data_IF_544889689222
#
_entry.id   IF_544889689222
#
_cell.length_a   1.000
_cell.length_b   1.000
_cell.length_c   1.000
_cell.angle_alpha   90.00
_cell.angle_beta   90.00
_cell.angle_gamma   90.00
#
_symmetry.space_group_name_H-M   'P 1'
#
loop_
_entity.id
_entity.type
_entity.pdbx_description
1 polymer ?
#
# COMPACT_ATOMS: atom_id res chain seq x y z
N UNK A 1 2.11 29.11 4.98
CA UNK A 1 1.57 28.00 5.27
C UNK A 1 3.17 26.71 4.35
N UNK A 2 3.62 26.28 5.54
CA UNK A 2 4.47 25.23 4.93
C UNK A 2 4.00 24.32 3.82
N UNK A 3 4.93 24.39 2.71
CA UNK A 3 4.72 23.19 1.76
C UNK A 3 4.56 22.19 2.03
N UNK A 4 3.92 21.11 1.41
CA UNK A 4 3.35 19.38 1.43
C UNK A 4 5.14 19.01 1.85
N UNK A 5 6.45 19.23 1.21
CA UNK A 5 7.72 18.61 1.06
C UNK A 5 8.10 19.18 2.36
N UNK A 6 8.11 20.27 2.94
CA UNK A 6 8.30 20.78 3.99
C UNK A 6 8.10 20.16 5.62
N UNK A 7 6.45 19.55 5.42
CA UNK A 7 5.52 19.16 6.18
C UNK A 7 5.92 17.55 6.12
N UNK A 8 6.47 17.10 5.32
CA UNK A 8 7.14 16.01 5.53
C UNK A 8 8.78 15.64 5.68
N UNK A 9 9.17 16.65 5.91
CA UNK A 9 10.88 17.11 6.28
C UNK A 9 10.57 17.44 8.13
N UNK A 10 9.68 17.51 8.37
CA UNK A 10 9.52 17.74 10.01
C UNK A 10 9.13 16.47 10.14
N UNK A 11 8.53 15.12 10.16
CA UNK A 11 8.11 13.98 10.34
C UNK A 11 9.65 13.17 10.59
N UNK A 12 9.15 12.92 11.68
CA UNK A 12 10.37 11.68 11.86
C UNK A 12 10.51 10.27 12.52
N UNK A 13 9.27 9.91 12.88
CA UNK A 13 8.83 8.35 13.19
C UNK A 13 7.25 7.67 12.41
N UNK A 14 7.79 6.72 12.12
CA UNK A 14 6.31 6.12 11.57
C UNK A 14 4.71 6.56 12.07
N UNK A 15 4.87 6.72 12.83
CA UNK A 15 3.62 7.02 13.72
C UNK A 15 3.32 8.51 13.27
N UNK A 16 4.28 9.99 13.15
CA UNK A 16 4.11 10.75 12.77
C UNK A 16 3.81 10.82 11.06
N UNK A 17 4.15 9.86 10.15
CA UNK A 17 4.32 9.60 9.18
C UNK A 17 2.46 8.96 8.78
N UNK A 18 2.09 8.04 9.67
CA UNK A 18 0.87 7.56 9.77
C UNK A 18 -0.27 8.55 10.06
N UNK A 19 -0.03 9.00 11.07
CA UNK A 19 -0.57 10.55 11.72
C UNK A 19 -1.37 11.10 10.70
N UNK A 20 0.14 11.88 10.14
CA UNK A 20 -0.03 12.98 8.83
C UNK A 20 -0.74 12.67 7.48
N UNK A 21 -0.80 11.28 7.56
CA UNK A 21 -1.50 10.45 6.29
C UNK A 21 -2.82 9.74 6.58
N UNK A 22 -3.25 10.00 7.68
CA UNK A 22 -4.37 9.79 8.09
C UNK A 22 -4.76 8.15 8.30
N UNK A 23 -4.06 7.63 7.99
CA UNK A 23 -3.58 6.41 8.07
C UNK A 23 -3.69 5.46 9.56
N UNK A 24 -5.20 4.38 9.71
CA UNK A 24 -5.39 4.05 11.13
C UNK A 24 -4.10 2.65 11.17
N UNK A 25 -3.56 2.96 12.35
CA UNK A 25 -2.79 1.99 12.78
C UNK A 25 -3.29 1.71 14.14
N UNK A 26 -2.36 0.07 14.25
CA UNK A 26 -2.33 -0.78 15.85
C UNK A 26 -0.94 -0.11 15.91
N UNK A 27 -1.14 1.02 17.56
CA UNK A 27 0.38 1.11 18.27
C UNK A 27 1.52 -0.05 18.60
N UNK A 28 1.03 -1.73 18.52
CA UNK A 28 1.91 -2.57 18.91
C UNK A 28 2.52 -2.66 18.06
N UNK A 29 1.66 -2.75 16.78
CA UNK A 29 2.89 -3.47 15.44
C UNK A 29 3.35 -2.31 15.46
N UNK A 30 3.18 -0.90 15.33
CA UNK A 30 4.11 0.31 14.68
C UNK A 30 5.57 0.08 16.16
N UNK A 31 5.44 -0.24 17.03
CA UNK A 31 6.18 0.01 18.18
C UNK A 31 7.47 -1.12 17.98
N UNK A 32 7.11 -2.20 17.38
CA UNK A 32 7.86 -3.59 17.14
C UNK A 32 8.46 -3.08 15.59
N UNK A 33 8.02 -2.23 14.48
CA UNK A 33 8.06 -2.27 13.07
C UNK A 33 8.23 -1.29 12.89
N UNK A 34 8.24 -0.08 13.51
CA UNK A 34 8.64 1.52 12.99
C UNK A 34 9.60 1.51 12.12
N UNK A 35 10.80 1.16 12.30
CA UNK A 35 12.16 1.38 11.26
C UNK A 35 12.17 0.47 10.06
N UNK A 36 11.22 -0.69 9.90
CA UNK A 36 11.18 -1.80 9.17
C UNK A 36 9.80 -0.78 8.21
N UNK A 37 9.07 -0.57 8.44
CA UNK A 37 7.70 0.57 8.33
C UNK A 37 8.24 1.35 6.89
N UNK A 38 9.25 2.29 7.97
CA UNK A 38 10.03 3.51 7.27
C UNK A 38 10.89 2.94 5.95
N UNK A 39 11.72 1.86 6.30
CA UNK A 39 12.55 1.36 4.94
C UNK A 39 11.94 0.46 4.30
N UNK A 40 10.84 0.08 4.48
CA UNK A 40 9.99 -0.31 3.13
C UNK A 40 9.43 0.43 2.36
N UNK A 41 8.35 1.63 2.82
CA UNK A 41 8.35 2.88 2.75
C UNK A 41 9.34 3.15 1.81
N UNK A 42 10.59 3.96 2.29
CA UNK A 42 11.14 4.47 1.66
C UNK A 42 11.54 3.56 -0.27
N UNK A 43 11.88 1.82 0.46
CA UNK A 43 11.90 1.31 -0.47
C UNK A 43 10.80 1.21 -1.59
N UNK A 44 10.10 1.56 -1.34
CA UNK A 44 8.68 1.75 -2.48
C UNK A 44 8.62 2.87 -2.81
N UNK A 45 8.99 4.03 -2.62
CA UNK A 45 9.55 5.35 -3.04
C UNK A 45 10.83 5.21 -4.23
N UNK A 46 11.75 4.10 -3.74
CA UNK A 46 12.61 4.60 -4.50
C UNK A 46 12.34 3.60 -5.92
N UNK A 47 11.06 2.67 -5.80
CA UNK A 47 10.94 1.61 -7.09
C UNK A 47 9.86 2.51 -7.85
N UNK A 48 9.35 4.15 -7.53
CA UNK A 48 8.55 4.26 -8.27
C UNK A 48 9.63 5.09 -9.98
N UNK A 49 8.73 4.78 -10.53
CA UNK A 49 9.79 5.27 -11.84
C UNK A 49 9.67 7.14 -12.10
N UNK A 50 8.23 7.54 -11.64
CA UNK A 50 8.10 8.74 -11.50
C UNK A 50 7.31 9.17 -10.59
N UNK A 51 7.73 10.09 -9.97
CA UNK A 51 6.82 11.05 -8.76
C UNK A 51 6.25 12.04 -9.26
N UNK A 52 4.89 11.93 -8.78
CA UNK A 52 4.41 13.64 -9.82
C UNK A 52 4.66 14.69 -8.81
N UNK A 53 6.19 15.13 -9.30
CA UNK A 53 6.57 16.40 -9.05
C UNK A 53 6.09 17.40 -9.44
N UNK A 54 5.40 18.49 -8.52
CA UNK A 54 4.53 19.96 -9.31
C UNK A 54 3.02 19.92 -8.98
N UNK A 55 2.62 18.24 -8.45
CA UNK A 55 1.60 17.95 -8.24
C UNK A 55 1.24 18.13 -6.79
N UNK A 56 1.23 18.61 -5.79
CA UNK A 56 0.84 18.19 -4.75
C UNK A 56 -0.25 17.15 -3.75
N UNK A 57 -1.31 17.11 -4.14
CA UNK A 57 -2.23 16.67 -4.56
C UNK A 57 -1.92 15.01 -5.05
N UNK A 58 -1.56 14.92 -6.22
CA UNK A 58 -1.09 13.32 -6.26
C UNK A 58 0.24 13.14 -5.90
N UNK A 59 1.05 13.97 -5.92
CA UNK A 59 2.18 13.46 -4.75
C UNK A 59 1.93 12.99 -3.22
N UNK A 60 1.02 13.52 -2.43
CA UNK A 60 0.49 13.29 -1.42
C UNK A 60 -0.47 11.67 -1.58
N UNK A 61 -1.05 11.66 -2.53
CA UNK A 61 -2.04 10.44 -3.08
C UNK A 61 -1.15 8.87 -3.45
N UNK A 62 0.12 9.51 -3.93
CA UNK A 62 1.20 8.34 -4.28
C UNK A 62 2.30 8.05 -3.04
N UNK A 63 2.27 9.14 -1.83
CA UNK A 63 3.21 8.86 -0.73
C UNK A 63 2.46 8.32 0.03
N UNK A 64 0.64 8.64 0.32
CA UNK A 64 -0.29 7.70 1.01
C UNK A 64 -0.41 6.41 1.00
N UNK A 65 -0.66 6.40 -0.34
CA UNK A 65 -0.82 4.52 -1.27
C UNK A 65 0.58 4.17 -0.19
N UNK A 66 2.22 4.75 -1.13
CA UNK A 66 2.59 3.64 -0.44
C UNK A 66 3.47 3.44 0.92
N UNK A 67 2.92 4.48 1.70
CA UNK A 67 3.08 4.31 3.04
C UNK A 67 1.69 3.20 3.88
N UNK A 68 0.83 3.40 3.04
CA UNK A 68 -0.28 2.20 3.74
C UNK A 68 -0.07 0.71 3.17
N UNK A 69 0.69 0.65 2.04
CA UNK A 69 1.13 -0.77 1.74
C UNK A 69 2.49 -1.48 2.37
N UNK A 70 3.56 -0.20 3.13
CA UNK A 70 4.36 -0.72 3.66
C UNK A 70 3.87 -0.80 5.26
N UNK A 71 2.61 0.12 5.39
CA UNK A 71 2.35 -0.88 6.98
C UNK A 71 1.70 -2.06 6.62
N UNK A 72 1.28 -2.25 5.77
CA UNK A 72 -0.12 -3.54 5.16
C UNK A 72 0.93 -4.38 5.09
N UNK A 73 2.29 -4.62 4.60
CA UNK A 73 2.85 -5.76 4.64
C UNK A 73 3.50 -6.07 6.18
N UNK A 74 3.66 -5.28 7.42
CA UNK A 74 3.75 -5.82 8.69
C UNK A 74 2.45 -6.43 9.70
N UNK A 75 1.60 -6.16 8.58
CA UNK A 75 0.50 -6.00 9.51
C UNK A 75 0.16 -7.71 9.08
N UNK A 76 0.03 -7.90 7.64
CA UNK A 76 -0.45 -8.96 7.25
C UNK A 76 0.66 -10.47 7.75
N UNK A 77 1.63 -9.87 8.24
CA UNK A 77 2.98 -10.89 8.51
C UNK A 77 2.70 -11.06 9.81
N UNK A 78 2.00 -10.42 10.88
CA UNK A 78 1.91 -10.76 12.19
C UNK A 78 0.35 -11.66 12.60
N UNK A 79 0.87 -12.32 13.24
CA UNK A 79 -0.46 -13.57 13.51
C UNK A 79 -1.63 -12.77 14.30
N UNK A 80 -1.53 -11.23 14.56
CA UNK A 80 -2.43 -10.48 15.66
C UNK A 80 -3.67 -10.13 14.43
N UNK A 81 -3.69 -10.68 13.30
CA UNK A 81 -4.07 -9.79 11.90
C UNK A 81 -5.10 -10.76 11.14
N UNK A 82 -5.43 -11.45 11.19
CA UNK A 82 -6.74 -12.56 10.87
C UNK A 82 -8.36 -11.38 10.93
N UNK A 83 -7.83 -10.41 11.67
CA UNK A 83 -9.53 -9.80 12.22
C UNK A 83 -9.73 -8.65 11.89
N UNK A 84 -8.90 -7.90 11.01
CA UNK A 84 -8.19 -6.22 10.82
C UNK A 84 -8.18 -5.93 9.52
N UNK A 85 -8.23 -6.64 8.26
CA UNK A 85 -8.18 -6.78 6.95
C UNK A 85 -9.43 -7.02 5.61
N UNK A 86 -10.32 -6.96 7.00
CA UNK A 86 -11.82 -6.91 5.91
C UNK A 86 -12.12 -5.67 6.02
N UNK A 87 -11.67 -4.40 5.60
CA UNK A 87 -12.18 -2.96 5.95
C UNK A 87 -11.45 -2.44 4.85
N UNK A 88 -10.22 -2.84 4.13
CA UNK A 88 -9.97 -2.39 2.91
C UNK A 88 -9.55 -3.24 1.82
N UNK A 89 -10.89 -3.97 1.55
CA UNK A 89 -11.08 -4.54 0.21
C UNK A 89 -11.74 -4.60 -0.69
N UNK A 90 -12.57 -3.13 -0.93
CA UNK A 90 -13.29 -2.56 -1.65
C UNK A 90 -12.86 -1.19 -2.22
N UNK A 91 -12.05 -1.26 -2.71
CA UNK A 91 -11.84 -0.15 -4.13
C UNK A 91 -11.14 -0.94 -5.22
N UNK A 92 -11.03 -1.06 -6.66
CA UNK A 92 -10.38 -1.21 -7.67
C UNK A 92 -9.75 -2.70 -7.86
N UNK A 93 -10.33 -3.57 -8.43
CA UNK A 93 -9.62 -4.58 -9.77
C UNK A 93 -10.43 -6.04 -9.21
N UNK A 94 -11.54 -6.27 -8.54
CA UNK A 94 -11.76 -7.88 -8.76
C UNK A 94 -11.65 -8.26 -10.34
N UNK A 95 -11.20 -8.11 -11.70
CA UNK A 95 -11.48 -9.71 -12.38
C UNK A 95 -11.19 -10.49 -12.15
N UNK A 96 -12.17 -11.29 -11.70
CA UNK A 96 -13.23 -12.62 -11.02
C UNK A 96 -12.74 -12.75 -12.16
N UNK A 97 -11.65 -13.58 -13.03
CA UNK A 97 -11.81 -14.72 -14.31
C UNK A 97 -12.35 -15.89 -13.59
N UNK A 98 -14.00 -16.21 -13.82
CA UNK A 98 -14.65 -17.09 -13.62
C UNK A 98 -13.90 -18.30 -14.57
N UNK A 99 -14.08 -19.63 -13.91
CA UNK A 99 -13.78 -20.87 -14.80
C UNK A 99 -14.31 -21.06 -15.94
N UNK A 100 -15.20 -20.46 -16.39
CA UNK A 100 -15.88 -19.96 -17.71
C UNK A 100 -15.41 -20.07 -18.87
N UNK A 101 -14.31 -18.83 -18.15
CA UNK A 101 -13.36 -18.40 -19.50
C UNK A 101 -12.25 -18.77 -20.03
N UNK A 102 -11.56 -19.83 -19.40
CA UNK A 102 -11.20 -20.92 -19.54
C UNK A 102 -11.35 -21.87 -19.96
N UNK A 103 -12.72 -22.32 -20.32
CA UNK A 103 -13.16 -23.41 -21.26
C UNK A 103 -13.30 -23.05 -22.27
N UNK A 104 -13.75 -21.64 -22.97
CA UNK A 104 -13.80 -21.32 -24.37
C UNK A 104 -12.34 -20.89 -24.96
N UNK A 105 -11.46 -21.11 -24.47
CA UNK A 105 -10.43 -21.17 -25.14
C UNK A 105 -9.10 -22.48 -25.80
N UNK A 106 -9.64 -23.35 -25.37
CA UNK A 106 -9.56 -24.77 -25.46
C UNK A 106 -9.55 -24.82 -26.77
N UNK A 107 -8.62 -24.94 -28.56
CA UNK A 107 -8.49 -25.70 -29.51
C UNK A 107 -9.05 -27.33 -29.20
N UNK A 108 -10.39 -27.42 -30.04
CA UNK A 108 -10.75 -28.56 -30.25
C UNK A 108 -9.19 -29.37 -30.76
N UNK A 109 -8.88 -30.52 -29.74
CA UNK A 109 -8.15 -31.37 -30.56
C UNK A 109 -8.99 -32.28 -31.72
N UNK A 110 -8.33 -32.13 -32.84
CA UNK A 110 -9.13 -33.14 -33.78
C UNK A 110 -8.22 -34.21 -33.71
N UNK A 111 -8.85 -35.35 -33.39
CA UNK A 111 -8.23 -36.35 -33.45
C UNK A 111 -8.84 -36.98 -35.38
N UNK A 112 -7.76 -37.27 -35.86
CA UNK A 112 -7.67 -38.54 -36.93
C UNK A 112 -7.58 -40.05 -36.56
#
# INVERSE_FOLDING_TARGET
MESFVQQLKALSSAEDFLQFFGIPFDQKVVNVSRLHILKRFFQYIQQQDALPEGDEPALYASYHALLLKAYGDFVTSTPAQEKVFKVFRDTNGRHYASLDSLRASLPARTLA
#
